data_IF_765709722941
#
_entry.id   IF_765709722941
#
_cell.length_a   1.000
_cell.length_b   1.000
_cell.length_c   1.000
_cell.angle_alpha   90.00
_cell.angle_beta   90.00
_cell.angle_gamma   90.00
#
_symmetry.space_group_name_H-M   'P 1'
#
loop_
_entity.id
_entity.type
_entity.pdbx_description
1 polymer ?
#
# COMPACT_ATOMS: atom_id res chain seq x y z
N UNK A 1 28.01 5.03 -30.93
CA UNK A 1 27.73 4.60 -29.75
C UNK A 1 26.60 5.05 -29.29
N UNK A 2 25.40 4.19 -29.95
CA UNK A 2 24.17 4.65 -29.32
C UNK A 2 23.86 3.80 -28.16
N UNK A 3 25.37 2.77 -27.64
CA UNK A 3 24.89 2.21 -26.24
C UNK A 3 24.44 2.99 -25.09
N UNK A 4 25.50 4.50 -25.39
CA UNK A 4 26.03 5.18 -24.26
C UNK A 4 24.65 5.74 -24.08
N UNK A 5 23.37 6.36 -24.94
CA UNK A 5 22.33 7.02 -24.49
C UNK A 5 21.15 5.95 -24.12
N UNK A 6 21.49 4.89 -23.86
CA UNK A 6 20.47 3.95 -23.26
C UNK A 6 20.76 3.71 -21.95
N UNK A 7 22.13 4.22 -20.92
CA UNK A 7 22.52 4.14 -20.20
C UNK A 7 21.85 5.18 -19.17
N UNK A 8 21.11 6.16 -19.15
CA UNK A 8 21.13 6.96 -17.88
C UNK A 8 19.34 7.33 -18.53
N UNK A 9 18.23 5.58 -19.12
CA UNK A 9 17.56 5.80 -19.08
C UNK A 9 17.15 5.84 -17.29
N UNK A 10 16.77 6.03 -16.43
CA UNK A 10 15.90 6.08 -15.33
C UNK A 10 15.32 4.80 -15.33
N UNK A 11 15.76 3.44 -15.28
CA UNK A 11 14.79 2.62 -14.45
C UNK A 11 13.66 3.31 -13.87
N UNK A 12 12.45 3.33 -14.31
CA UNK A 12 11.22 4.12 -13.17
C UNK A 12 10.87 2.64 -12.56
N UNK A 13 12.14 2.66 -11.52
CA UNK A 13 11.51 2.22 -10.19
C UNK A 13 10.41 2.62 -10.11
N UNK A 14 9.23 1.46 -10.57
CA UNK A 14 7.83 1.60 -10.27
C UNK A 14 8.13 1.77 -8.59
N UNK A 15 7.68 2.75 -8.61
CA UNK A 15 8.15 2.91 -6.60
C UNK A 15 6.51 2.02 -6.60
N UNK A 16 6.47 1.01 -5.52
CA UNK A 16 5.15 0.54 -5.16
C UNK A 16 4.51 1.06 -4.47
N UNK A 17 3.36 1.80 -5.08
CA UNK A 17 2.08 2.43 -4.75
C UNK A 17 2.24 2.88 -2.98
N UNK A 18 2.82 3.53 -2.52
CA UNK A 18 2.89 4.53 -1.01
C UNK A 18 1.45 3.25 -0.63
N UNK A 19 1.97 2.33 0.59
CA UNK A 19 0.46 1.57 0.90
C UNK A 19 -0.87 1.99 1.07
N UNK A 20 -0.89 3.56 1.43
CA UNK A 20 -1.95 4.49 0.85
C UNK A 20 -2.57 4.56 0.05
N UNK A 21 -2.08 4.72 -1.27
CA UNK A 21 -2.37 4.84 -2.50
C UNK A 21 -2.70 3.79 -2.91
N UNK A 22 -2.04 2.54 -2.54
CA UNK A 22 -2.60 1.15 -2.88
C UNK A 22 -4.14 1.18 -1.98
N UNK A 23 -4.22 1.47 -1.25
CA UNK A 23 -5.35 1.42 -0.27
C UNK A 23 -6.51 1.97 -0.92
N UNK A 24 -6.85 3.44 -1.04
CA UNK A 24 -7.54 4.21 -2.24
C UNK A 24 -7.76 4.03 -3.14
N UNK A 25 -6.94 2.76 -4.27
CA UNK A 25 -7.33 2.63 -5.37
C UNK A 25 -8.27 1.50 -4.88
N UNK A 26 -8.14 0.43 -4.05
CA UNK A 26 -8.58 -0.35 -4.10
C UNK A 26 -10.13 -0.38 -3.25
N UNK A 27 -10.51 0.94 -2.21
CA UNK A 27 -11.72 1.04 -1.95
C UNK A 27 -12.27 2.00 -3.29
N UNK A 28 -11.32 2.49 -4.15
CA UNK A 28 -11.73 2.91 -5.41
C UNK A 28 -12.52 1.36 -6.47
N UNK A 29 -11.76 0.51 -6.34
CA UNK A 29 -12.26 -0.74 -7.22
C UNK A 29 -13.16 -1.19 -6.48
N UNK A 30 -13.65 -1.31 -4.94
CA UNK A 30 -14.42 -1.93 -4.24
C UNK A 30 -16.09 -1.27 -4.28
N UNK A 31 -15.44 -0.44 -4.47
CA UNK A 31 -16.60 0.99 -4.59
C UNK A 31 -17.17 0.91 -2.79
N UNK A 32 -16.22 0.49 -2.25
CA UNK A 32 -16.47 -0.17 -0.83
C UNK A 32 -15.04 0.46 -0.06
N UNK A 33 -15.32 0.42 1.59
CA UNK A 33 -14.70 0.38 2.56
C UNK A 33 -13.56 -0.22 2.92
N UNK A 34 -12.13 -0.36 3.08
CA UNK A 34 -11.15 -0.56 3.01
C UNK A 34 -10.55 -0.63 4.66
N UNK A 35 -10.42 -1.31 5.77
CA UNK A 35 -9.73 -0.99 6.81
C UNK A 35 -8.39 -1.97 6.67
N UNK A 36 -7.36 -1.24 7.21
CA UNK A 36 -5.83 -1.99 7.35
C UNK A 36 -4.97 -1.52 8.27
N UNK A 37 -4.43 -2.19 8.89
CA UNK A 37 -3.75 -2.03 10.18
C UNK A 37 -2.47 -2.77 9.97
N UNK A 38 -0.96 -2.59 9.57
CA UNK A 38 0.13 -2.99 10.06
C UNK A 38 0.93 -2.70 11.55
N UNK A 39 1.26 -4.05 12.11
CA UNK A 39 1.50 -3.97 13.41
C UNK A 39 2.83 -4.52 13.57
N UNK A 40 3.94 -4.25 14.41
CA UNK A 40 5.12 -4.93 14.44
C UNK A 40 4.89 -5.63 15.78
N UNK A 41 5.36 -7.23 15.34
CA UNK A 41 4.74 -7.69 16.06
C UNK A 41 5.52 -8.48 17.73
N UNK A 42 6.53 -7.26 17.34
CA UNK A 42 7.56 -7.91 18.72
C UNK A 42 7.02 -7.21 19.38
N UNK A 43 7.01 -5.40 19.11
CA UNK A 43 6.42 -4.64 20.41
C UNK A 43 5.26 -3.83 20.45
N UNK A 44 4.33 -5.08 19.59
CA UNK A 44 2.79 -4.63 19.37
C UNK A 44 2.34 -3.16 18.67
N UNK A 45 3.16 -2.47 18.06
CA UNK A 45 3.43 -0.69 18.03
C UNK A 45 3.11 -1.05 16.47
N UNK A 46 1.91 -0.11 16.23
CA UNK A 46 0.75 0.06 15.05
C UNK A 46 2.29 0.95 14.22
N UNK A 47 2.61 0.09 12.74
CA UNK A 47 3.20 0.86 12.16
C UNK A 47 2.59 1.96 10.88
N UNK A 48 1.46 1.38 10.68
CA UNK A 48 0.56 2.02 9.62
C UNK A 48 -0.99 1.64 9.82
N UNK A 49 -1.65 2.61 9.90
CA UNK A 49 -3.14 2.05 9.93
C UNK A 49 -4.10 3.12 8.80
N UNK A 50 -5.20 2.39 8.82
CA UNK A 50 -6.32 3.15 7.82
C UNK A 50 -7.93 3.02 8.35
N UNK A 51 -8.51 3.83 8.29
CA UNK A 51 -9.54 3.26 9.40
C UNK A 51 -9.67 2.44 10.64
N UNK A 52 -8.54 2.21 10.97
CA UNK A 52 -8.14 1.43 12.28
C UNK A 52 -9.69 1.09 13.10
N UNK A 53 -10.25 2.58 13.30
CA UNK A 53 -11.16 2.57 14.50
C UNK A 53 -12.52 2.49 14.03
N UNK A 54 -12.68 2.25 12.52
CA UNK A 54 -14.14 1.83 11.96
C UNK A 54 -14.43 0.18 12.10
N UNK A 55 -15.46 -0.24 12.42
CA UNK A 55 -16.10 -1.02 12.76
C UNK A 55 -16.23 -1.99 11.19
N UNK A 56 -15.51 -3.21 11.06
CA UNK A 56 -15.90 -3.86 9.84
C UNK A 56 -16.23 -5.57 10.65
N UNK A 57 -17.32 -6.44 9.96
CA UNK A 57 -17.53 -7.73 9.91
C UNK A 57 -16.24 -8.33 9.92
N UNK A 58 -16.08 -9.01 11.11
CA UNK A 58 -15.14 -10.30 10.86
C UNK A 58 -15.29 -11.52 9.66
N UNK A 59 -16.58 -11.78 9.86
CA UNK A 59 -16.99 -12.95 8.95
C UNK A 59 -16.30 -14.35 9.74
N UNK A 60 -14.96 -14.52 8.60
CA UNK A 60 -14.96 -16.00 9.31
C UNK A 60 -13.05 -15.92 10.10
N UNK A 61 -12.76 -14.48 9.89
CA UNK A 61 -11.41 -14.53 10.24
C UNK A 61 -11.25 -14.58 11.83
#
# INVERSE_FOLDING_TARGET
>A
CIISLLATLPLAVHASPQPLEQIKQSESQLSGRVGMIEMDLASGRTLTAWRADERFPMMST
#
